data_IF_265762434717
#
_entry.id   IF_265762434717
#
_cell.length_a   1.000
_cell.length_b   1.000
_cell.length_c   1.000
_cell.angle_alpha   90.00
_cell.angle_beta   90.00
_cell.angle_gamma   90.00
#
_symmetry.space_group_name_H-M   'P 1'
#
loop_
_entity.id
_entity.type
_entity.pdbx_description
1 polymer ?
#
# COMPACT_ATOMS: atom_id res chain seq x y z
N UNK A 1 26.78 36.26 70.28
CA UNK A 1 24.95 36.59 69.45
C UNK A 1 25.17 35.77 68.32
N UNK A 2 24.55 34.74 68.36
CA UNK A 2 24.32 33.60 67.13
C UNK A 2 22.78 33.17 66.88
N UNK A 3 22.34 33.70 65.94
CA UNK A 3 20.72 33.83 65.61
C UNK A 3 20.22 32.43 65.12
N UNK A 4 19.11 32.03 65.47
CA UNK A 4 18.34 30.58 65.13
C UNK A 4 17.86 30.40 63.62
N UNK A 5 17.97 28.97 63.35
CA UNK A 5 18.50 28.19 62.04
C UNK A 5 16.97 28.51 61.33
N UNK A 6 17.23 29.23 59.94
CA UNK A 6 16.22 29.00 59.06
C UNK A 6 15.56 28.07 58.32
N UNK A 7 15.72 26.80 58.63
CA UNK A 7 15.58 25.80 57.78
C UNK A 7 14.62 24.99 58.31
N UNK A 8 14.23 25.17 59.77
CA UNK A 8 12.69 24.37 59.55
C UNK A 8 11.39 25.00 59.38
N UNK A 9 11.30 26.14 58.96
CA UNK A 9 10.31 26.64 58.21
C UNK A 9 9.65 26.05 56.68
N UNK A 10 11.35 26.11 56.09
CA UNK A 10 11.13 25.57 54.78
C UNK A 10 10.49 24.30 54.54
N UNK A 11 10.43 23.54 55.01
CA UNK A 11 10.30 21.81 55.15
C UNK A 11 8.41 21.88 55.12
N UNK A 12 8.28 22.67 56.23
CA UNK A 12 6.96 22.67 56.20
C UNK A 12 5.81 22.92 55.56
N UNK A 13 6.38 24.27 54.68
CA UNK A 13 5.59 24.73 53.63
C UNK A 13 5.87 23.78 52.19
N UNK A 14 6.53 23.01 52.23
CA UNK A 14 6.66 21.74 50.71
C UNK A 14 5.72 20.70 51.34
N UNK A 15 5.23 20.48 52.18
CA UNK A 15 4.11 19.25 52.79
C UNK A 15 2.87 19.48 52.39
N UNK A 16 2.71 21.32 52.91
CA UNK A 16 1.71 21.05 52.06
C UNK A 16 0.87 21.70 50.34
N UNK A 17 2.34 22.02 50.08
CA UNK A 17 1.11 21.82 48.25
C UNK A 17 1.59 20.40 47.68
N UNK A 18 1.84 18.99 48.29
CA UNK A 18 2.03 17.83 47.90
C UNK A 18 0.74 17.27 47.99
N UNK A 19 -0.03 17.66 49.08
CA UNK A 19 -1.56 17.06 49.63
C UNK A 19 -2.58 17.82 48.56
N UNK A 20 -2.43 19.33 48.27
CA UNK A 20 -3.62 19.85 47.63
C UNK A 20 -3.69 19.75 46.31
N UNK A 21 -2.15 18.79 45.19
CA UNK A 21 -2.55 18.31 44.44
C UNK A 21 -3.34 17.01 44.20
N UNK A 22 -3.73 16.16 44.92
CA UNK A 22 -4.02 15.18 45.11
C UNK A 22 -5.45 15.12 44.95
N UNK A 23 -6.08 15.57 45.05
CA UNK A 23 -7.85 16.24 45.39
C UNK A 23 -8.49 16.22 43.80
N UNK A 24 -7.75 16.40 42.83
CA UNK A 24 -8.23 17.22 41.40
C UNK A 24 -8.13 15.99 40.43
N UNK A 25 -8.03 14.48 41.10
CA UNK A 25 -8.20 13.60 39.69
C UNK A 25 -8.81 12.73 40.26
N UNK A 26 -10.19 12.46 39.47
CA UNK A 26 -11.05 11.80 40.01
C UNK A 26 -11.00 10.41 39.32
N UNK A 27 -9.57 10.23 38.62
CA UNK A 27 -9.46 8.48 38.33
C UNK A 27 -9.11 7.71 39.56
N UNK A 28 -8.70 8.19 40.69
CA UNK A 28 -8.33 7.06 41.63
C UNK A 28 -9.51 6.93 42.65
N UNK A 29 -10.68 6.64 42.39
CA UNK A 29 -11.07 6.31 43.44
C UNK A 29 -11.34 4.70 43.83
N UNK A 30 -11.23 4.12 44.64
CA UNK A 30 -10.56 2.64 44.70
C UNK A 30 -11.84 2.33 44.37
N UNK A 31 -11.30 1.13 43.57
CA UNK A 31 -12.41 -0.19 42.70
C UNK A 31 -12.91 -1.21 44.16
N UNK A 32 -14.15 -1.34 44.26
CA UNK A 32 -14.62 -1.67 45.05
C UNK A 32 -14.19 -2.93 44.69
N UNK A 33 -13.50 -4.39 45.49
CA UNK A 33 -13.18 -5.98 45.39
C UNK A 33 -14.54 -6.49 44.45
N UNK A 34 -13.45 -7.03 43.33
CA UNK A 34 -15.09 -7.48 42.33
C UNK A 34 -15.64 -8.37 42.71
N UNK A 35 -15.94 -8.55 44.02
CA UNK A 35 -17.03 -10.01 44.71
C UNK A 35 -18.02 -9.44 45.09
N UNK A 36 -18.83 -8.29 44.96
CA UNK A 36 -19.96 -8.24 45.76
C UNK A 36 -20.21 -7.05 45.02
N UNK A 37 -20.61 -6.89 43.67
CA UNK A 37 -21.40 -6.41 42.91
C UNK A 37 -22.87 -7.09 42.81
N UNK A 38 -23.89 -6.34 43.42
CA UNK A 38 -26.15 -6.74 43.01
C UNK A 38 -26.07 -6.47 41.77
N UNK A 39 -26.72 -7.40 41.65
CA UNK A 39 -27.56 -7.22 39.88
C UNK A 39 -27.81 -5.86 39.77
N UNK A 40 -28.76 -5.27 40.68
CA UNK A 40 -28.89 -4.24 40.39
C UNK A 40 -28.11 -2.97 40.35
N UNK A 41 -26.53 -3.21 40.94
CA UNK A 41 -25.71 -2.29 40.22
C UNK A 41 -25.07 -2.64 39.00
N UNK A 42 -25.35 -3.68 38.81
CA UNK A 42 -25.18 -3.91 37.35
C UNK A 42 -26.01 -3.57 36.31
N UNK A 43 -27.19 -3.29 36.67
CA UNK A 43 -28.35 -2.62 35.88
C UNK A 43 -28.60 -1.31 35.58
N UNK A 44 -27.60 -0.67 36.87
CA UNK A 44 -27.64 1.10 37.24
C UNK A 44 -26.48 1.22 35.65
N UNK A 45 -25.18 0.18 35.71
CA UNK A 45 -24.32 0.89 34.93
C UNK A 45 -24.66 0.65 33.33
N UNK A 46 -25.63 -0.76 33.08
CA UNK A 46 -26.18 -0.65 31.88
C UNK A 46 -27.58 -0.09 31.74
N UNK A 47 -28.09 0.47 31.95
CA UNK A 47 -29.04 1.78 31.99
C UNK A 47 -28.86 3.06 31.60
N UNK A 48 -27.49 3.69 31.99
CA UNK A 48 -27.21 4.93 32.46
C UNK A 48 -27.55 5.55 30.83
N UNK A 49 -27.07 4.94 30.08
CA UNK A 49 -26.40 5.70 28.64
C UNK A 49 -27.12 5.02 27.03
N UNK A 50 -27.97 4.37 27.28
CA UNK A 50 -28.60 3.70 26.06
C UNK A 50 -28.64 4.88 25.08
N UNK A 51 -29.28 5.86 25.18
CA UNK A 51 -28.80 7.24 24.10
C UNK A 51 -27.41 7.41 23.54
N UNK A 52 -26.32 7.00 24.13
CA UNK A 52 -25.17 6.70 23.63
C UNK A 52 -24.55 5.72 23.20
N UNK A 53 -25.38 4.63 23.40
CA UNK A 53 -25.32 3.37 22.75
C UNK A 53 -25.77 3.48 21.73
N UNK A 54 -27.41 3.98 21.02
CA UNK A 54 -27.91 4.12 20.14
C UNK A 54 -26.75 5.12 18.97
N UNK A 55 -26.15 6.09 19.70
CA UNK A 55 -25.30 6.86 18.79
C UNK A 55 -24.02 6.49 18.23
N UNK A 56 -23.36 5.25 19.33
CA UNK A 56 -22.21 4.81 18.94
C UNK A 56 -22.68 3.59 17.97
N UNK A 57 -23.68 2.68 17.69
CA UNK A 57 -23.93 1.55 16.86
C UNK A 57 -24.28 2.37 15.57
N UNK A 58 -25.06 3.88 15.66
CA UNK A 58 -25.12 5.04 13.90
C UNK A 58 -23.83 5.08 13.94
N UNK A 59 -22.91 5.36 14.58
CA UNK A 59 -21.05 5.87 14.02
C UNK A 59 -20.59 4.49 13.59
N UNK A 60 -20.76 3.53 14.25
CA UNK A 60 -20.12 2.47 13.66
C UNK A 60 -20.98 1.91 13.08
N UNK A 61 -21.82 1.98 12.25
CA UNK A 61 -22.72 1.41 11.42
C UNK A 61 -22.56 2.56 10.13
N UNK A 62 -21.81 3.54 10.01
CA UNK A 62 -21.85 4.60 9.14
C UNK A 62 -20.39 4.40 8.68
N UNK A 63 -19.56 4.01 9.35
CA UNK A 63 -17.92 3.65 9.55
C UNK A 63 -18.19 2.57 8.26
N UNK A 64 -18.77 1.41 8.49
CA UNK A 64 -18.74 -0.20 8.28
C UNK A 64 -19.48 0.81 6.37
N UNK A 65 -20.11 1.04 6.51
CA UNK A 65 -21.00 1.65 5.60
C UNK A 65 -19.68 2.50 4.13
N UNK A 66 -19.10 3.41 5.09
CA UNK A 66 -18.06 3.93 4.05
C UNK A 66 -17.22 3.05 3.96
N UNK A 67 -16.93 2.25 4.82
CA UNK A 67 -15.78 0.77 4.59
C UNK A 67 -16.01 0.47 3.18
N UNK A 68 -17.02 -0.11 2.80
CA UNK A 68 -17.36 -0.20 1.55
C UNK A 68 -17.63 0.22 0.28
N UNK A 69 -17.80 1.89 0.75
CA UNK A 69 -17.81 3.07 -0.38
C UNK A 69 -16.30 3.51 -0.65
N UNK A 70 -15.93 2.13 -1.10
CA UNK A 70 -13.92 2.94 -1.35
C UNK A 70 -14.60 3.32 -3.16
N UNK A 71 -13.70 4.46 -3.06
CA UNK A 71 -14.17 4.86 -4.97
C UNK A 71 -13.53 3.99 -5.74
N UNK A 72 -13.92 3.16 -6.53
CA UNK A 72 -13.16 2.15 -7.22
C UNK A 72 -11.84 2.74 -7.43
N UNK A 73 -10.57 2.75 -6.53
CA UNK A 73 -9.62 3.15 -6.81
C UNK A 73 -9.09 3.48 -8.62
N UNK A 74 -9.03 4.42 -9.25
CA UNK A 74 -8.30 4.86 -10.70
C UNK A 74 -8.08 3.36 -11.38
N UNK A 75 -9.06 2.80 -11.84
CA UNK A 75 -8.57 1.14 -12.67
C UNK A 75 -8.05 1.91 -13.75
N UNK A 76 -6.69 2.27 -13.74
CA UNK A 76 -5.90 2.69 -15.13
C UNK A 76 -6.63 2.67 -16.73
N UNK A 77 -6.89 3.41 -16.85
CA UNK A 77 -7.33 2.64 -18.74
C UNK A 77 -6.43 1.62 -18.74
N UNK A 78 -7.11 0.82 -19.70
CA UNK A 78 -6.49 -0.59 -20.07
C UNK A 78 -5.40 -0.02 -21.13
N UNK A 79 -4.25 -0.37 -20.81
CA UNK A 79 -3.14 -0.06 -21.85
C UNK A 79 -3.58 -0.57 -23.15
N UNK A 80 -3.91 0.65 -24.16
CA UNK A 80 -4.10 0.75 -25.18
C UNK A 80 -3.40 -0.09 -25.72
N UNK A 81 -3.54 -1.21 -26.46
CA UNK A 81 -1.74 -1.92 -26.77
C UNK A 81 -2.03 -1.64 -28.39
N UNK A 82 -1.40 -0.72 -29.06
CA UNK A 82 -1.13 -0.37 -30.17
C UNK A 82 -0.89 -1.28 -31.07
N UNK A 83 -1.09 -2.61 -31.03
CA UNK A 83 -0.73 -4.39 -31.58
C UNK A 83 -0.34 -3.55 -33.40
N UNK A 84 0.64 -3.61 -34.00
CA UNK A 84 0.73 -3.57 -35.58
C UNK A 84 1.52 -4.90 -36.03
N UNK A 85 0.81 -5.70 -37.14
CA UNK A 85 1.68 -6.83 -37.95
C UNK A 85 3.15 -6.23 -38.12
N UNK A 86 3.89 -7.21 -37.84
CA UNK A 86 5.32 -7.08 -38.23
C UNK A 86 5.38 -7.83 -39.43
N UNK A 87 4.57 -9.08 -39.56
CA UNK A 87 4.94 -9.25 -41.03
C UNK A 87 5.28 -11.13 -40.36
N UNK A 88 5.74 -11.68 -41.43
CA UNK A 88 6.26 -12.80 -40.80
C UNK A 88 7.91 -12.55 -41.49
N UNK A 89 8.90 -13.69 -40.58
CA UNK A 89 10.01 -13.31 -40.17
C UNK A 89 10.96 -14.25 -41.81
N UNK A 90 11.77 -13.22 -42.38
CA UNK A 90 12.69 -13.39 -43.44
C UNK A 90 13.72 -14.23 -42.91
N UNK A 91 14.46 -13.59 -42.06
CA UNK A 91 15.60 -13.77 -41.88
C UNK A 91 15.82 -13.14 -39.70
N UNK A 92 17.02 -13.98 -39.59
CA UNK A 92 17.24 -13.30 -38.01
C UNK A 92 19.09 -13.70 -37.77
N UNK A 93 19.74 -12.42 -37.73
CA UNK A 93 20.72 -12.51 -37.67
C UNK A 93 21.88 -12.03 -35.60
N UNK A 94 22.22 -13.03 -35.63
CA UNK A 94 22.38 -12.52 -34.30
C UNK A 94 23.76 -12.06 -33.66
N UNK A 95 23.50 -10.89 -33.57
CA UNK A 95 24.70 -9.94 -33.58
C UNK A 95 25.52 -10.32 -31.89
N UNK A 96 26.92 -10.82 -31.48
CA UNK A 96 27.37 -11.43 -30.48
C UNK A 96 28.62 -9.91 -30.26
N UNK A 97 28.37 -9.31 -29.10
CA UNK A 97 29.41 -8.15 -28.75
C UNK A 97 30.30 -8.80 -27.26
N UNK A 98 31.38 -7.99 -27.18
CA UNK A 98 32.22 -8.75 -25.71
C UNK A 98 31.12 -8.46 -24.73
N UNK A 99 30.31 -7.42 -24.53
CA UNK A 99 29.43 -7.34 -23.46
C UNK A 99 27.85 -7.28 -23.43
N UNK A 100 26.82 -7.27 -24.67
CA UNK A 100 26.04 -7.60 -24.89
C UNK A 100 25.78 -8.43 -26.14
N UNK A 101 24.53 -9.05 -26.21
CA UNK A 101 23.70 -9.97 -27.51
C UNK A 101 22.94 -9.48 -27.62
N UNK A 102 22.59 -8.79 -29.05
CA UNK A 102 21.39 -8.48 -29.81
C UNK A 102 21.12 -8.96 -30.84
N UNK A 103 19.82 -8.74 -31.56
CA UNK A 103 19.40 -9.56 -32.96
C UNK A 103 19.12 -9.08 -33.64
N UNK A 104 18.86 -9.06 -35.39
CA UNK A 104 18.34 -7.81 -36.29
C UNK A 104 17.33 -9.03 -36.87
N UNK A 105 16.43 -8.58 -36.35
CA UNK A 105 15.18 -9.53 -37.21
C UNK A 105 14.67 -8.52 -38.72
N UNK A 106 15.01 -9.59 -39.59
CA UNK A 106 14.00 -9.42 -40.74
C UNK A 106 12.68 -9.89 -41.15
N UNK A 107 11.60 -9.00 -41.16
CA UNK A 107 10.53 -9.40 -41.30
C UNK A 107 10.24 -9.01 -42.74
N UNK A 108 8.74 -9.45 -43.44
CA UNK A 108 8.30 -9.37 -44.67
C UNK A 108 7.72 -7.15 -44.33
N UNK A 109 7.39 -6.76 -43.51
CA UNK A 109 7.22 -5.63 -43.44
C UNK A 109 8.10 -4.61 -42.18
N UNK A 110 9.61 -4.98 -41.80
CA UNK A 110 10.43 -3.84 -41.94
C UNK A 110 12.05 -4.87 -41.02
N UNK A 111 12.53 -3.94 -40.77
CA UNK A 111 13.87 -5.02 -40.11
C UNK A 111 14.00 -3.88 -38.75
N UNK A 112 13.67 -5.33 -37.68
CA UNK A 112 14.04 -4.60 -36.29
C UNK A 112 15.20 -5.34 -35.74
N UNK A 113 15.89 -4.45 -34.67
CA UNK A 113 16.92 -4.79 -33.68
C UNK A 113 15.99 -4.81 -32.45
N UNK A 114 17.03 -6.19 -31.81
CA UNK A 114 16.36 -6.60 -30.70
C UNK A 114 17.30 -6.88 -29.70
N UNK A 115 17.18 -6.69 -28.39
CA UNK A 115 18.28 -7.13 -27.16
C UNK A 115 18.22 -8.41 -27.08
N UNK A 116 18.91 -9.45 -27.05
CA UNK A 116 18.62 -10.91 -26.82
C UNK A 116 18.94 -11.24 -27.89
N UNK A 117 19.02 -12.91 -27.60
CA UNK A 117 19.12 -13.56 -28.82
C UNK A 117 17.47 -14.49 -29.12
N UNK A 118 17.01 -13.91 -30.22
CA UNK A 118 15.95 -14.35 -31.26
C UNK A 118 15.94 -15.77 -31.63
N UNK A 119 14.69 -16.62 -31.04
CA UNK A 119 14.67 -17.99 -31.74
C UNK A 119 13.48 -17.77 -32.34
N UNK A 120 13.73 -17.53 -33.84
CA UNK A 120 12.72 -17.59 -34.91
C UNK A 120 13.12 -18.50 -35.75
N UNK A 121 12.35 -18.74 -36.73
CA UNK A 121 12.47 -19.63 -37.75
C UNK A 121 11.88 -18.41 -39.30
N UNK A 122 12.07 -19.16 -40.39
CA UNK A 122 11.56 -18.02 -41.61
C UNK A 122 10.19 -18.52 -41.74
N UNK A 123 9.50 -17.72 -42.02
CA UNK A 123 7.54 -17.56 -42.03
C UNK A 123 7.05 -17.86 -40.47
N UNK A 124 7.90 -17.28 -39.67
CA UNK A 124 6.84 -17.59 -38.75
C UNK A 124 6.42 -16.41 -37.98
N UNK A 125 5.09 -15.85 -37.33
CA UNK A 125 4.53 -14.49 -37.56
C UNK A 125 5.02 -13.75 -36.41
N UNK A 126 5.29 -12.35 -36.71
CA UNK A 126 6.15 -11.62 -35.81
C UNK A 126 4.89 -10.51 -35.93
N UNK A 127 4.70 -9.44 -34.46
CA UNK A 127 3.93 -8.46 -34.39
C UNK A 127 4.84 -7.86 -33.26
N UNK A 128 4.31 -6.29 -33.78
CA UNK A 128 5.47 -5.27 -33.05
C UNK A 128 3.84 -4.91 -31.61
N UNK A 129 4.28 -4.50 -30.90
CA UNK A 129 3.57 -4.11 -29.69
C UNK A 129 4.09 -2.81 -28.98
N UNK A 130 3.55 -1.70 -28.99
CA UNK A 130 3.72 -0.76 -28.39
C UNK A 130 3.32 -1.05 -26.92
N UNK A 131 3.51 -1.14 -25.83
CA UNK A 131 3.71 -1.13 -24.35
C UNK A 131 3.28 0.07 -24.00
N UNK A 132 1.95 0.80 -24.09
CA UNK A 132 2.30 1.49 -22.62
C UNK A 132 1.98 1.34 -21.11
N UNK A 133 2.75 1.76 -20.58
CA UNK A 133 3.01 0.98 -18.80
C UNK A 133 2.60 1.90 -18.13
N UNK A 134 1.24 2.00 -17.47
CA UNK A 134 0.83 3.27 -16.54
C UNK A 134 1.91 3.45 -15.61
N UNK A 135 2.84 3.20 -15.10
CA UNK A 135 3.98 3.76 -14.58
C UNK A 135 5.36 4.30 -15.22
N UNK A 136 4.41 5.09 -16.39
CA UNK A 136 5.49 5.67 -17.14
C UNK A 136 6.68 5.46 -17.80
N UNK A 137 6.92 3.87 -18.72
CA UNK A 137 8.13 3.36 -19.18
C UNK A 137 7.20 2.85 -20.38
N UNK A 138 7.01 3.51 -21.85
CA UNK A 138 6.29 3.01 -22.81
C UNK A 138 7.62 2.52 -23.70
N UNK A 139 7.97 1.21 -23.85
CA UNK A 139 8.88 0.30 -24.80
C UNK A 139 8.31 -0.68 -25.84
N UNK A 140 8.83 0.05 -26.90
CA UNK A 140 8.23 -0.95 -28.10
C UNK A 140 8.75 -2.63 -28.11
N UNK A 141 8.10 -3.20 -28.32
CA UNK A 141 8.61 -4.85 -28.11
C UNK A 141 7.96 -5.61 -29.45
N UNK A 142 8.98 -6.73 -30.16
CA UNK A 142 8.52 -7.42 -31.03
C UNK A 142 8.18 -8.52 -30.50
N UNK A 143 7.31 -9.31 -30.94
CA UNK A 143 6.48 -10.13 -30.35
C UNK A 143 6.96 -10.94 -31.60
N UNK A 144 7.40 -12.43 -31.43
CA UNK A 144 7.43 -13.55 -32.37
C UNK A 144 6.61 -14.64 -32.17
N UNK A 145 5.85 -15.04 -32.72
CA UNK A 145 5.04 -16.17 -32.35
C UNK A 145 5.91 -17.55 -33.22
N UNK A 146 6.42 -18.22 -32.61
CA UNK A 146 6.72 -19.66 -32.95
C UNK A 146 6.01 -20.97 -33.11
N UNK A 147 6.17 -22.24 -33.97
CA UNK A 147 5.35 -23.07 -33.25
C UNK A 147 6.29 -24.00 -31.93
N UNK A 148 7.23 -23.19 -31.49
CA UNK A 148 8.12 -23.61 -30.10
C UNK A 148 7.45 -23.18 -29.27
N UNK A 149 7.46 -21.74 -29.51
CA UNK A 149 7.11 -20.82 -28.16
C UNK A 149 7.30 -19.52 -28.65
N UNK A 150 6.15 -18.80 -28.16
CA UNK A 150 6.06 -17.16 -28.82
C UNK A 150 6.51 -15.82 -27.25
N UNK A 151 7.71 -15.68 -27.73
CA UNK A 151 8.07 -14.76 -27.08
C UNK A 151 8.36 -13.10 -27.25
N UNK A 152 8.52 -12.56 -26.68
CA UNK A 152 8.18 -11.01 -27.16
C UNK A 152 9.69 -10.51 -26.34
N UNK A 153 10.35 -9.72 -27.36
CA UNK A 153 11.42 -8.84 -27.49
C UNK A 153 11.89 -7.50 -26.98
N UNK A 154 12.32 -6.81 -26.47
CA UNK A 154 12.45 -5.51 -26.22
C UNK A 154 12.88 -4.98 -27.74
N UNK A 155 12.93 -3.96 -28.15
CA UNK A 155 13.59 -3.28 -29.59
C UNK A 155 14.61 -2.32 -28.49
N UNK A 156 15.63 -1.95 -29.15
CA UNK A 156 16.52 -0.96 -29.24
C UNK A 156 17.17 -0.25 -30.41
#
# INVERSE_FOLDING_TARGET
MNAPNTVSAQRQARDRRTALLLEAWPMFRPRKPVGEMSDDEVAAYLSGNWRFLGWALLVAGLLIVWSFIKPDSMRAPAPVLAERSAGTVESVEVHHTAFDVSSTVRTTDGTYQVSGAVSAAPGDSAVFREWSNPAGSDYPRLCVASRIKSVCYRLE
#
